data_IF_529616847280
#
_entry.id   IF_529616847280
#
_cell.length_a   1.000
_cell.length_b   1.000
_cell.length_c   1.000
_cell.angle_alpha   90.00
_cell.angle_beta   90.00
_cell.angle_gamma   90.00
#
_symmetry.space_group_name_H-M   'P 1'
#
loop_
_entity.id
_entity.type
_entity.pdbx_description
1 polymer ?
#
# COMPACT_ATOMS: atom_id res chain seq x y z
N UNK A 1 -36.21 40.78 48.93
CA UNK A 1 -36.10 40.61 47.75
C UNK A 1 -34.74 40.37 47.07
N UNK A 2 -34.06 40.05 47.95
CA UNK A 2 -32.23 39.75 47.23
C UNK A 2 -32.04 38.57 46.95
N UNK A 3 -32.65 37.46 47.16
CA UNK A 3 -32.50 36.18 47.67
C UNK A 3 -32.56 35.31 46.45
N UNK A 4 -33.28 35.74 45.54
CA UNK A 4 -33.43 35.40 43.84
C UNK A 4 -32.97 35.28 43.23
N UNK A 5 -31.96 36.26 43.37
CA UNK A 5 -30.75 36.98 42.40
C UNK A 5 -29.55 36.06 42.38
N UNK A 6 -29.41 35.42 43.55
CA UNK A 6 -28.00 34.91 44.36
C UNK A 6 -28.00 33.46 43.58
N UNK A 7 -29.03 32.30 43.90
CA UNK A 7 -29.24 31.56 43.47
C UNK A 7 -29.04 31.75 41.84
N UNK A 8 -29.72 32.26 40.97
CA UNK A 8 -29.27 32.98 39.85
C UNK A 8 -27.94 32.53 39.19
N UNK A 9 -27.00 33.60 40.20
CA UNK A 9 -25.34 34.03 39.67
C UNK A 9 -24.74 32.04 39.90
N UNK A 10 -25.36 31.52 40.93
CA UNK A 10 -24.87 30.15 41.44
C UNK A 10 -25.28 29.15 40.07
N UNK A 11 -25.94 29.27 39.57
CA UNK A 11 -26.63 28.21 38.53
C UNK A 11 -25.28 28.52 37.18
N UNK A 12 -25.64 30.15 36.83
CA UNK A 12 -24.83 30.66 35.42
C UNK A 12 -23.17 30.52 35.70
N UNK A 13 -22.71 30.44 37.15
CA UNK A 13 -20.91 30.14 37.29
C UNK A 13 -21.20 28.35 37.05
N UNK A 14 -21.92 27.86 37.77
CA UNK A 14 -21.43 26.14 37.19
C UNK A 14 -22.13 25.53 36.05
N UNK A 15 -22.63 26.04 35.49
CA UNK A 15 -22.54 26.31 33.49
C UNK A 15 -21.07 26.79 32.77
N UNK A 16 -20.70 27.57 33.34
CA UNK A 16 -19.53 28.36 33.20
C UNK A 16 -18.44 27.17 32.90
N UNK A 17 -18.50 26.65 34.54
CA UNK A 17 -17.20 25.63 34.85
C UNK A 17 -17.61 24.58 34.27
N UNK A 18 -18.24 24.16 33.72
CA UNK A 18 -18.27 22.85 32.69
C UNK A 18 -17.94 22.87 31.26
N UNK A 19 -17.42 24.37 30.91
CA UNK A 19 -17.11 23.96 29.59
C UNK A 19 -15.59 24.12 29.41
N UNK A 20 -14.92 23.90 29.98
CA UNK A 20 -13.49 23.46 30.44
C UNK A 20 -13.31 21.76 30.25
N UNK A 21 -13.92 21.69 28.39
CA UNK A 21 -13.63 20.09 28.22
C UNK A 21 -12.02 20.47 27.39
N UNK A 22 -10.61 20.06 28.69
CA UNK A 22 -9.35 19.99 27.93
C UNK A 22 -9.69 18.82 26.94
N UNK A 23 -9.66 19.59 25.69
CA UNK A 23 -9.41 18.59 24.67
C UNK A 23 -8.32 17.67 24.40
N UNK A 24 -8.37 16.43 25.04
CA UNK A 24 -7.83 15.65 24.82
C UNK A 24 -6.69 15.90 23.26
N UNK A 25 -5.36 15.64 23.45
CA UNK A 25 -4.75 15.96 22.30
C UNK A 25 -4.96 14.62 21.66
N UNK A 26 -5.65 15.33 20.51
CA UNK A 26 -5.84 14.15 19.33
C UNK A 26 -5.00 13.42 19.17
N UNK A 27 -5.06 12.10 18.64
CA UNK A 27 -4.36 10.68 17.98
C UNK A 27 -4.39 10.67 16.62
N UNK A 28 -3.58 11.86 15.77
CA UNK A 28 -3.99 11.60 14.50
C UNK A 28 -3.59 10.61 13.57
N UNK A 29 -2.50 9.99 14.55
CA UNK A 29 -2.17 8.29 13.90
C UNK A 29 -2.92 7.64 13.96
N UNK A 30 -3.47 7.47 15.42
CA UNK A 30 -4.60 6.28 15.66
C UNK A 30 -5.79 6.67 14.85
N UNK A 31 -6.07 7.77 15.07
CA UNK A 31 -7.50 8.63 14.04
C UNK A 31 -7.52 8.32 12.20
N UNK A 32 -6.48 8.46 12.01
CA UNK A 32 -5.58 7.88 10.31
C UNK A 32 -6.00 6.78 9.99
N UNK A 33 -5.34 6.13 10.95
CA UNK A 33 -5.40 4.24 11.02
C UNK A 33 -6.35 3.81 10.96
N UNK A 34 -7.42 4.32 11.70
CA UNK A 34 -8.91 3.76 11.58
C UNK A 34 -9.65 4.44 10.66
N UNK A 35 -9.92 5.28 10.01
CA UNK A 35 -10.52 6.12 8.75
C UNK A 35 -9.91 4.70 7.84
N UNK A 36 -8.18 4.85 7.26
CA UNK A 36 -7.68 3.91 6.90
C UNK A 36 -8.10 2.67 6.52
N UNK A 37 -8.59 1.97 7.83
CA UNK A 37 -9.42 0.47 8.01
C UNK A 37 -10.41 0.48 7.32
N UNK A 38 -10.92 1.11 7.92
CA UNK A 38 -12.17 1.23 6.98
C UNK A 38 -12.79 1.44 5.41
N UNK A 39 -11.81 1.94 4.94
CA UNK A 39 -11.53 2.73 3.37
C UNK A 39 -11.29 0.92 2.62
N UNK A 40 -10.38 1.06 3.53
CA UNK A 40 -9.45 -0.48 2.92
C UNK A 40 -10.52 -1.76 3.02
N UNK A 41 -11.34 -1.84 3.74
CA UNK A 41 -12.20 -2.98 4.89
C UNK A 41 -13.20 -2.83 3.09
N UNK A 42 -13.65 -1.67 2.80
CA UNK A 42 -14.17 -1.20 1.78
C UNK A 42 -13.99 -1.32 0.59
N UNK A 43 -12.56 -1.18 0.04
CA UNK A 43 -12.12 -1.72 -1.49
C UNK A 43 -11.68 -3.15 -1.71
N UNK A 44 -11.39 -3.75 -0.12
CA UNK A 44 -11.62 -5.24 -0.56
C UNK A 44 -12.89 -5.55 -0.74
N UNK A 45 -14.21 -5.28 -0.23
CA UNK A 45 -15.38 -5.59 -0.66
C UNK A 45 -15.68 -5.50 -1.71
N UNK A 46 -15.55 -4.36 -2.61
CA UNK A 46 -15.10 -3.78 -3.84
C UNK A 46 -14.78 -4.68 -4.93
N UNK A 47 -13.16 -4.90 -4.58
CA UNK A 47 -12.59 -5.97 -5.05
C UNK A 47 -13.39 -6.85 -5.20
N UNK A 48 -13.69 -7.88 -4.05
CA UNK A 48 -14.05 -9.22 -4.15
C UNK A 48 -15.73 -8.88 -5.24
N UNK A 49 -16.01 -7.89 -5.16
CA UNK A 49 -17.43 -8.21 -5.95
C UNK A 49 -16.92 -8.00 -7.70
N UNK A 50 -16.14 -7.70 -7.96
CA UNK A 50 -15.44 -7.65 -9.34
C UNK A 50 -15.60 -9.36 -10.15
N UNK A 51 -16.53 -9.33 -10.99
CA UNK A 51 -16.93 -11.01 -11.49
C UNK A 51 -15.27 -10.61 -12.80
N UNK A 52 -14.68 -10.05 -12.73
CA UNK A 52 -13.88 -10.40 -14.05
C UNK A 52 -11.95 -10.72 -13.09
N UNK A 53 -11.71 -11.96 -12.87
CA UNK A 53 -10.50 -12.51 -12.49
C UNK A 53 -9.30 -12.62 -13.22
N UNK A 54 -9.03 -11.89 -13.97
CA UNK A 54 -7.86 -11.12 -14.54
C UNK A 54 -7.62 -10.07 -14.15
N UNK A 55 -8.51 -9.09 -13.36
CA UNK A 55 -7.57 -7.94 -12.61
C UNK A 55 -7.90 -8.07 -10.90
N UNK A 56 -7.22 -7.85 -10.48
CA UNK A 56 -6.79 -9.08 -9.07
C UNK A 56 -6.25 -7.39 -8.05
N UNK A 57 -6.06 -6.05 -8.59
CA UNK A 57 -5.68 -5.02 -7.67
C UNK A 57 -6.63 -3.77 -8.26
N UNK A 58 -7.37 -3.18 -7.37
CA UNK A 58 -7.69 -1.66 -7.55
C UNK A 58 -6.74 -0.31 -7.65
N UNK A 59 -6.32 -0.07 -8.38
CA UNK A 59 -5.70 1.34 -9.46
C UNK A 59 -6.16 2.85 -8.65
N UNK A 60 -7.57 3.23 -9.31
CA UNK A 60 -8.08 4.22 -8.98
C UNK A 60 -9.53 4.25 -8.98
N UNK A 61 -10.31 5.31 -8.34
CA UNK A 61 -11.80 5.22 -8.94
C UNK A 61 -12.17 6.14 -9.87
N UNK A 62 -13.00 5.26 -10.68
CA UNK A 62 -13.53 6.26 -11.55
C UNK A 62 -14.74 7.40 -11.25
N UNK A 63 -15.23 8.31 -11.87
CA UNK A 63 -15.74 9.54 -11.72
C UNK A 63 -17.37 8.82 -10.93
N UNK A 64 -17.93 7.60 -11.12
CA UNK A 64 -19.12 6.96 -10.71
C UNK A 64 -18.80 6.33 -9.12
N UNK A 65 -17.52 6.38 -8.73
CA UNK A 65 -17.21 6.04 -7.52
C UNK A 65 -16.46 4.25 -7.11
N UNK A 66 -16.90 3.92 -8.72
CA UNK A 66 -16.46 2.41 -9.05
C UNK A 66 -15.04 2.34 -8.78
N UNK A 67 -14.68 0.85 -8.62
CA UNK A 67 -13.06 0.95 -8.71
C UNK A 67 -12.52 0.37 -10.07
N UNK A 68 -11.52 1.50 -10.26
CA UNK A 68 -11.09 0.90 -11.75
C UNK A 68 -9.39 -0.41 -11.35
N UNK A 69 -10.00 -1.60 -11.46
CA UNK A 69 -9.43 -2.88 -11.49
C UNK A 69 -8.22 -2.88 -12.93
N UNK A 70 -7.03 -3.61 -11.96
CA UNK A 70 -5.72 -4.07 -13.03
C UNK A 70 -5.59 -5.10 -13.10
N UNK A 71 -4.84 -5.77 -14.06
CA UNK A 71 -4.34 -7.33 -14.11
C UNK A 71 -2.78 -6.99 -13.36
N UNK A 72 -2.30 -8.37 -12.72
CA UNK A 72 -1.45 -8.45 -11.95
C UNK A 72 -0.26 -7.94 -12.99
N UNK A 73 -0.22 -7.94 -13.95
CA UNK A 73 1.08 -7.35 -15.04
C UNK A 73 1.58 -5.61 -15.04
N UNK A 74 0.11 -4.76 -14.43
CA UNK A 74 0.15 -3.53 -14.52
C UNK A 74 1.14 -3.03 -12.76
N UNK A 75 2.47 -2.04 -13.21
CA UNK A 75 2.75 -1.54 -12.33
C UNK A 75 2.55 -1.04 -10.74
N UNK A 76 1.23 -1.02 -10.78
CA UNK A 76 0.70 -0.63 -9.67
C UNK A 76 0.28 -1.77 -8.90
N UNK A 77 0.03 -3.63 -9.03
CA UNK A 77 -0.90 -4.22 -8.80
C UNK A 77 -0.15 -4.81 -7.62
N UNK A 78 1.00 -4.26 -7.19
CA UNK A 78 1.71 -4.78 -5.53
C UNK A 78 0.88 -3.31 -4.77
N UNK A 79 0.52 -2.23 -5.09
CA UNK A 79 0.51 -1.41 -4.01
C UNK A 79 -1.12 -1.82 -2.78
N UNK A 80 -1.77 -2.64 -3.33
CA UNK A 80 -2.96 -2.56 -2.47
C UNK A 80 -2.46 -3.66 -1.60
N UNK A 81 -2.28 -4.79 -1.82
CA UNK A 81 -1.66 -5.44 -1.12
C UNK A 81 -0.60 -5.48 0.01
N UNK A 82 0.46 -4.21 -0.49
CA UNK A 82 1.38 -3.58 0.17
C UNK A 82 0.73 -2.77 1.57
N UNK A 83 -0.63 -2.52 0.97
CA UNK A 83 -1.59 -1.54 1.79
C UNK A 83 -1.36 -2.08 3.19
N UNK A 84 -2.34 -3.41 2.71
CA UNK A 84 -2.70 -4.70 3.96
C UNK A 84 -1.38 -5.11 4.28
N UNK A 85 -0.57 -5.14 3.86
CA UNK A 85 0.32 -5.45 5.08
C UNK A 85 0.77 -4.33 5.96
N UNK A 86 0.69 -3.51 5.76
CA UNK A 86 0.99 -2.25 6.43
C UNK A 86 -0.21 -1.71 7.31
N UNK A 87 -1.30 -2.20 7.13
CA UNK A 87 -2.13 -2.25 8.01
C UNK A 87 -1.71 -3.65 9.33
N UNK A 88 -1.67 -4.36 8.77
CA UNK A 88 -1.38 -5.71 9.83
C UNK A 88 -0.06 -5.24 10.58
N UNK A 89 1.06 -4.82 9.95
CA UNK A 89 1.91 -4.11 10.88
C UNK A 89 1.77 -3.19 11.78
N UNK A 90 0.46 -2.33 11.58
CA UNK A 90 0.22 -1.10 12.65
C UNK A 90 -1.12 -2.20 13.37
N UNK A 91 -1.78 -2.73 13.34
CA UNK A 91 -2.72 -3.14 14.25
C UNK A 91 -2.35 -4.26 14.79
N UNK A 92 -1.72 -5.60 14.03
CA UNK A 92 -1.33 -6.55 14.40
C UNK A 92 -2.67 -7.79 14.12
N UNK A 93 -3.84 -7.13 13.74
CA UNK A 93 -5.05 -7.78 13.61
C UNK A 93 -5.42 -9.02 12.16
N UNK A 94 -4.62 -10.10 12.79
CA UNK A 94 -4.46 -11.30 11.66
C UNK A 94 -5.72 -11.50 10.72
N UNK A 95 -6.65 -10.72 10.31
CA UNK A 95 -7.97 -10.45 9.44
C UNK A 95 -7.03 -9.58 8.56
N UNK A 96 -5.83 -8.87 8.58
CA UNK A 96 -5.15 -7.82 7.26
C UNK A 96 -4.17 -8.84 7.04
N UNK A 97 -3.46 -9.93 8.13
CA UNK A 97 -2.48 -10.60 7.48
C UNK A 97 -3.07 -11.69 6.03
N UNK A 98 -3.94 -11.83 6.25
CA UNK A 98 -5.09 -12.94 5.75
C UNK A 98 -5.90 -12.27 4.39
N UNK A 99 -6.08 -10.99 4.68
CA UNK A 99 -6.03 -10.45 3.46
C UNK A 99 -5.29 -10.12 2.39
N UNK A 100 -3.59 -9.57 3.00
CA UNK A 100 -2.48 -9.44 2.62
C UNK A 100 -2.01 -10.42 1.52
N UNK A 101 -1.80 -11.73 2.48
CA UNK A 101 -2.25 -13.01 2.05
C UNK A 101 -2.44 -13.51 0.63
N UNK A 102 -3.97 -13.09 0.27
CA UNK A 102 -4.76 -13.43 -0.52
C UNK A 102 -4.36 -12.69 -1.77
N UNK A 103 -4.04 -11.11 -1.23
CA UNK A 103 -4.21 -10.06 -2.35
C UNK A 103 -2.56 -10.20 -3.16
N UNK A 104 -1.59 -10.46 -2.11
CA UNK A 104 -0.54 -11.05 -2.63
C UNK A 104 -0.22 -11.49 -3.81
N UNK A 105 -1.00 -13.71 -3.59
CA UNK A 105 -0.77 -14.82 -4.15
C UNK A 105 -1.12 -14.23 -5.83
N UNK A 106 -1.95 -13.82 -6.26
CA UNK A 106 -2.04 -13.61 -7.98
C UNK A 106 -1.05 -12.66 -8.74
N UNK A 107 -0.04 -12.41 -7.77
CA UNK A 107 1.21 -11.50 -7.88
C UNK A 107 2.49 -12.53 -8.47
N UNK A 108 1.93 -13.96 -8.21
CA UNK A 108 3.65 -14.63 -8.45
C UNK A 108 4.11 -14.24 -9.53
N UNK A 109 3.21 -14.47 -10.16
CA UNK A 109 3.88 -14.86 -11.77
C UNK A 109 4.71 -13.63 -12.30
N UNK A 110 4.86 -12.61 -12.28
CA UNK A 110 5.17 -11.05 -11.82
C UNK A 110 6.84 -11.44 -12.12
N UNK A 111 7.25 -12.01 -10.87
CA UNK A 111 8.64 -12.40 -10.70
C UNK A 111 9.66 -12.89 -12.24
N UNK A 112 8.74 -13.86 -12.42
CA UNK A 112 9.56 -13.49 -14.41
C UNK A 112 9.08 -12.68 -15.19
N UNK A 113 9.11 -11.38 -14.67
CA UNK A 113 8.72 -10.42 -16.01
C UNK A 113 9.73 -9.65 -15.93
N UNK A 114 10.32 -9.91 -17.11
CA UNK A 114 11.59 -8.81 -17.70
C UNK A 114 11.35 -8.27 -18.45
N UNK A 115 10.05 -7.23 -18.59
CA UNK A 115 9.01 -6.55 -19.61
C UNK A 115 9.06 -4.90 -18.69
N UNK A 116 9.09 -5.26 -17.54
CA UNK A 116 9.43 -3.25 -16.43
C UNK A 116 10.54 -3.94 -15.97
N UNK A 117 11.00 -2.35 -15.46
CA UNK A 117 11.31 -1.88 -13.95
C UNK A 117 11.09 -2.04 -12.69
N UNK A 118 9.65 -1.98 -12.69
CA UNK A 118 8.48 -2.01 -11.96
C UNK A 118 8.75 -3.22 -10.58
N UNK A 119 9.66 -4.07 -11.15
CA UNK A 119 9.62 -5.17 -10.22
C UNK A 119 9.63 -4.93 -8.67
N UNK A 120 10.43 -3.98 -8.19
CA UNK A 120 10.27 -3.60 -7.11
C UNK A 120 8.62 -2.87 -6.18
N UNK A 121 8.04 -2.24 -6.88
CA UNK A 121 6.61 -1.93 -6.68
C UNK A 121 5.43 -2.89 -6.71
N UNK A 122 5.71 -4.24 -7.67
CA UNK A 122 4.47 -5.32 -8.12
C UNK A 122 5.28 -6.28 -6.59
N UNK A 123 6.44 -7.02 -7.05
CA UNK A 123 6.85 -7.76 -6.02
C UNK A 123 7.54 -7.59 -4.62
N UNK A 124 8.16 -7.09 -4.77
CA UNK A 124 8.43 -6.54 -3.14
C UNK A 124 8.06 -5.32 -2.71
N UNK A 125 6.60 -4.91 -3.10
CA UNK A 125 5.98 -4.06 -2.08
C UNK A 125 4.80 -4.91 -2.06
N UNK A 126 4.97 -6.08 -2.21
CA UNK A 126 3.81 -7.50 -1.99
C UNK A 126 4.33 -8.45 -1.05
N UNK A 127 5.16 -9.39 -1.88
CA UNK A 127 5.77 -10.52 -1.68
C UNK A 127 6.65 -10.17 -0.35
N UNK A 128 7.79 -9.28 -0.71
CA UNK A 128 8.78 -8.48 0.22
C UNK A 128 8.07 -7.81 1.92
N UNK A 129 7.00 -7.54 1.60
CA UNK A 129 6.52 -7.42 2.81
C UNK A 129 5.92 -8.40 3.70
N UNK A 130 5.48 -8.89 3.07
CA UNK A 130 4.50 -10.55 3.30
C UNK A 130 5.88 -11.49 4.26
N UNK A 131 7.28 -11.30 3.44
CA UNK A 131 8.08 -12.08 3.78
C UNK A 131 8.84 -11.39 5.06
N UNK A 132 8.51 -9.83 4.93
CA UNK A 132 9.18 -8.95 6.65
C UNK A 132 8.31 -9.38 7.65
N UNK A 133 6.92 -9.66 7.19
CA UNK A 133 5.80 -9.53 8.94
C UNK A 133 5.36 -10.80 8.81
N UNK A 134 5.07 -11.40 7.70
CA UNK A 134 4.92 -12.80 8.21
C UNK A 134 5.75 -13.96 7.94
N UNK A 135 5.41 -14.89 8.76
CA UNK A 135 5.89 -16.54 8.29
C UNK A 135 6.35 -17.00 7.47
N UNK A 136 6.47 -16.25 6.09
CA UNK A 136 6.48 -16.25 4.25
C UNK A 136 7.51 -16.55 4.31
N UNK A 137 8.24 -17.48 4.37
CA UNK A 137 9.80 -17.53 4.25
C UNK A 137 10.04 -18.34 2.48
N UNK A 138 8.71 -18.76 2.33
CA UNK A 138 8.25 -18.75 0.54
C UNK A 138 8.35 -18.12 -0.26
N UNK A 139 8.57 -16.74 0.51
CA UNK A 139 8.42 -15.42 -0.50
C UNK A 139 9.80 -15.14 -0.62
N UNK A 140 10.70 -15.98 -0.65
CA UNK A 140 12.31 -15.51 -0.20
C UNK A 140 12.86 -15.82 -1.68
N UNK A 141 12.60 -16.74 -2.41
CA UNK A 141 12.87 -17.28 -3.67
C UNK A 141 12.05 -16.81 -4.62
N UNK A 142 10.65 -16.19 -4.24
CA UNK A 142 10.05 -14.96 -5.39
C UNK A 142 10.31 -14.03 -5.38
N UNK A 143 10.99 -13.22 -4.50
CA UNK A 143 11.31 -11.95 -4.55
C UNK A 143 13.00 -11.66 -4.93
N UNK A 144 13.88 -13.06 -4.88
CA UNK A 144 14.79 -13.37 -5.40
C UNK A 144 15.26 -13.72 -6.76
N UNK A 145 13.78 -14.16 -7.40
CA UNK A 145 13.36 -14.32 -8.84
C UNK A 145 12.91 -12.89 -9.85
N UNK A 146 12.71 -12.41 -8.80
CA UNK A 146 11.91 -10.86 -9.41
C UNK A 146 13.43 -9.96 -9.20
N UNK A 147 14.24 -10.23 -8.35
CA UNK A 147 15.71 -9.40 -8.52
C UNK A 147 16.43 -9.54 -9.76
N UNK A 148 16.34 -11.03 -10.14
CA UNK A 148 17.05 -11.43 -11.37
C UNK A 148 16.03 -11.26 -12.32
N UNK A 149 14.89 -10.61 -12.64
CA UNK A 149 14.21 -10.48 -13.57
C UNK A 149 14.38 -8.77 -14.05
N UNK A 150 14.75 -8.75 -12.83
CA UNK A 150 15.25 -7.13 -12.63
C UNK A 150 16.17 -6.84 -13.32
N UNK A 151 17.38 -7.45 -12.54
CA UNK A 151 19.10 -7.32 -12.75
C UNK A 151 19.02 -7.42 -14.13
N UNK A 152 18.68 -8.82 -14.88
CA UNK A 152 18.25 -9.00 -16.12
C UNK A 152 18.27 -7.85 -17.56
N UNK A 153 17.73 -6.52 -16.89
CA UNK A 153 17.29 -5.09 -17.44
C UNK A 153 18.81 -4.48 -17.47
N UNK A 154 19.68 -4.61 -16.87
CA UNK A 154 21.11 -4.02 -16.84
C UNK A 154 21.58 -3.43 -17.94
N UNK A 155 22.12 -2.15 -18.27
CA UNK A 155 22.83 -2.36 -19.54
C UNK A 155 23.85 -1.79 -19.10
N UNK A 156 24.93 -2.88 -19.33
CA UNK A 156 26.24 -2.63 -18.73
C UNK A 156 27.01 -1.29 -19.33
N UNK A 157 27.10 -0.81 -21.02
CA UNK A 157 27.44 0.30 -21.44
C UNK A 157 27.05 1.51 -20.68
N UNK A 158 25.90 1.73 -20.59
CA UNK A 158 24.87 2.63 -19.84
C UNK A 158 25.14 2.85 -18.33
N UNK A 159 25.50 1.86 -17.70
CA UNK A 159 25.54 1.90 -15.67
C UNK A 159 23.97 2.19 -15.72
N UNK A 160 22.55 1.62 -16.31
CA UNK A 160 21.65 1.85 -15.54
C UNK A 160 20.69 0.82 -16.35
N UNK A 161 19.48 0.78 -15.52
CA UNK A 161 18.48 -0.36 -15.50
C UNK A 161 17.14 0.13 -16.60
N UNK A 162 17.00 -0.50 -17.75
CA UNK A 162 15.95 0.34 -18.70
C UNK A 162 15.10 0.03 -18.39
N UNK A 163 14.04 1.09 -18.30
CA UNK A 163 12.47 1.74 -18.07
C UNK A 163 11.85 0.10 -18.06
N UNK A 164 11.51 0.58 -19.72
CA UNK A 164 10.29 -0.45 -20.36
C UNK A 164 11.17 -0.51 -21.84
N UNK A 165 10.10 -1.64 -22.73
CA UNK A 165 10.49 -1.91 -24.01
C UNK A 165 9.56 -1.39 -25.34
N UNK A 166 8.47 -0.82 -24.87
CA UNK A 166 7.77 -0.34 -25.75
C UNK A 166 8.08 1.33 -26.26
N UNK A 167 7.62 1.42 -27.42
CA UNK A 167 8.40 3.06 -27.83
C UNK A 167 9.59 2.84 -28.68
N UNK A 168 10.41 1.99 -28.82
CA UNK A 168 11.57 1.48 -29.23
C UNK A 168 12.00 2.83 -30.56
N UNK A 169 10.93 3.33 -31.03
CA UNK A 169 11.19 4.12 -32.63
C UNK A 169 11.26 5.83 -31.91
N UNK A 170 11.27 6.15 -30.18
CA UNK A 170 11.55 6.96 -29.51
C UNK A 170 12.71 7.08 -29.14
N UNK A 171 12.96 5.72 -27.81
CA UNK A 171 13.76 5.62 -26.97
C UNK A 171 14.61 4.12 -26.91
N UNK A 172 16.33 4.70 -27.41
CA UNK A 172 16.84 3.11 -27.26
C UNK A 172 16.83 2.38 -25.54
N UNK A 173 17.43 3.32 -24.87
CA UNK A 173 16.89 2.94 -23.22
C UNK A 173 16.54 3.80 -22.39
N UNK A 174 15.09 3.82 -22.70
CA UNK A 174 14.56 5.01 -21.35
C UNK A 174 15.26 4.55 -20.18
N UNK A 175 15.10 5.40 -18.91
CA UNK A 175 15.67 5.66 -17.48
C UNK A 175 14.25 6.51 -17.44
N UNK A 176 13.86 6.64 -16.24
CA UNK A 176 12.79 7.20 -15.63
C UNK A 176 13.39 7.30 -14.32
N UNK A 177 12.60 7.84 -13.30
CA UNK A 177 13.35 8.81 -12.04
C UNK A 177 12.71 7.47 -10.69
N UNK A 178 11.46 6.85 -11.38
CA UNK A 178 10.94 6.10 -10.56
C UNK A 178 11.72 4.66 -10.16
N UNK A 179 12.70 4.55 -11.37
CA UNK A 179 13.47 3.68 -11.18
C UNK A 179 14.40 3.21 -9.98
N UNK A 180 14.79 4.45 -9.41
CA UNK A 180 15.33 4.43 -7.69
C UNK A 180 14.82 3.36 -7.05
N UNK A 181 13.01 3.76 -6.78
CA UNK A 181 12.39 3.03 -6.04
C UNK A 181 12.60 2.08 -5.85
N UNK A 182 12.36 0.82 -7.44
CA UNK A 182 12.59 -0.32 -7.34
C UNK A 182 14.03 -0.94 -7.09
N UNK A 183 14.81 -0.21 -7.00
CA UNK A 183 16.52 -0.75 -6.70
C UNK A 183 16.92 -1.24 -5.53
N UNK A 184 15.31 -0.88 -4.08
CA UNK A 184 15.52 -1.36 -3.14
C UNK A 184 15.29 -3.00 -2.86
N UNK A 185 14.81 -3.68 -4.20
CA UNK A 185 14.50 -5.01 -4.43
C UNK A 185 15.80 -5.53 -4.69
N UNK A 186 16.50 -4.96 -5.09
CA UNK A 186 18.15 -5.24 -5.85
C UNK A 186 18.96 -5.14 -4.08
N UNK A 187 19.10 -3.72 -3.97
CA UNK A 187 19.58 -3.63 -2.38
C UNK A 187 19.29 -4.61 -1.43
N UNK A 188 18.27 -5.44 -1.13
CA UNK A 188 17.40 -6.49 -0.67
C UNK A 188 18.33 -7.62 -0.73
N UNK A 189 18.32 -8.03 -2.21
CA UNK A 189 18.60 -9.56 -2.72
C UNK A 189 20.09 -9.67 -2.69
N UNK A 190 20.83 -8.48 -2.25
CA UNK A 190 22.66 -8.69 -1.97
C UNK A 190 22.69 -9.08 -0.58
N UNK A 191 21.75 -8.36 0.25
CA UNK A 191 22.07 -9.43 1.87
C UNK A 191 21.52 -10.20 2.12
N UNK A 192 21.01 -11.28 1.15
CA UNK A 192 20.14 -12.39 1.66
C UNK A 192 21.14 -13.83 1.08
#
# INVERSE_FOLDING_TARGET
MKMKYTVSIFIVLSLLLHSCNSEQPRNIVAENFEYASQQLEYAVTLTESNDNSSLVSPRTMADDGSLVMVPARDWTSGFFPGELWLMYEYTKDPKWEEMAIRFTAPLEDQKLNKGTHDLGFMVYNSFGQGMRLSDRSDYTEINLEAARSLASRYQPNAGVIRSWDHNKNKWDCPVIIDNMMNLELLFWATKV
#
